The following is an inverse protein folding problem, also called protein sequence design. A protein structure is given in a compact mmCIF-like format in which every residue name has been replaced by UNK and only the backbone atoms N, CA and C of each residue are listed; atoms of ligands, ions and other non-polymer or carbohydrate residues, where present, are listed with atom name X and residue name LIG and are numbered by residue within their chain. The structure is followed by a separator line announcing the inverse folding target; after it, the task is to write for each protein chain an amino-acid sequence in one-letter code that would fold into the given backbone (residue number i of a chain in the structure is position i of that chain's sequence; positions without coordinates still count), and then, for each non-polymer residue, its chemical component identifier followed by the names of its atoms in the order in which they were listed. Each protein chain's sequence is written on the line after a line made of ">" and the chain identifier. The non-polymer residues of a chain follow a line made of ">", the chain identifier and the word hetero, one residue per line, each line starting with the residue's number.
data_IF_891506591718
#
_entry.id   IF_891506591718
#
_cell.length_a   1.000
_cell.length_b   1.000
_cell.length_c   1.000
_cell.angle_alpha   90.00
_cell.angle_beta   90.00
_cell.angle_gamma   90.00
#
_symmetry.space_group_name_H-M   'P 1'
#
loop_
_entity.id
_entity.type
_entity.pdbx_description
1 polymer ?
#
# COMPACT_ATOMS: atom_id res chain seq x y z
N UNK A 1 -54.83 12.03 9.92
CA UNK A 1 -53.52 12.94 9.07
C UNK A 1 -53.08 13.59 10.21
N UNK A 2 -51.73 12.61 9.88
CA UNK A 2 -50.20 12.97 10.05
C UNK A 2 -49.80 13.79 9.42
N UNK A 3 -49.80 15.72 10.19
CA UNK A 3 -48.91 16.64 9.12
C UNK A 3 -46.98 16.46 9.80
N UNK A 4 -45.90 16.18 8.96
CA UNK A 4 -45.05 16.45 9.28
C UNK A 4 -44.20 18.11 8.74
N UNK A 5 -43.69 18.88 9.47
CA UNK A 5 -43.17 19.97 9.60
C UNK A 5 -41.86 19.60 9.59
N UNK A 6 -40.72 19.11 9.15
CA UNK A 6 -39.38 18.88 9.16
C UNK A 6 -38.48 20.07 8.96
N UNK A 7 -38.19 20.50 10.20
CA UNK A 7 -37.01 21.73 10.11
C UNK A 7 -36.21 21.26 10.89
N UNK A 8 -34.93 21.77 10.81
CA UNK A 8 -33.63 20.73 10.88
C UNK A 8 -33.46 20.51 12.21
N UNK A 9 -33.52 21.15 12.77
CA UNK A 9 -33.12 20.81 14.08
C UNK A 9 -34.30 20.48 15.51
N UNK A 10 -35.90 20.30 15.13
CA UNK A 10 -36.91 19.96 16.18
C UNK A 10 -37.58 19.44 15.55
N UNK A 11 -38.26 18.44 16.16
CA UNK A 11 -39.38 17.43 15.76
C UNK A 11 -40.34 17.79 16.58
N UNK A 12 -41.65 18.42 16.34
CA UNK A 12 -42.92 18.79 17.48
C UNK A 12 -44.17 17.79 17.04
N UNK A 13 -44.43 16.47 17.28
CA UNK A 13 -45.55 16.31 17.37
C UNK A 13 -46.93 16.44 18.19
N UNK A 14 -47.99 16.08 17.86
CA UNK A 14 -49.56 16.75 18.44
C UNK A 14 -50.29 15.60 18.34
N UNK A 15 -50.92 14.69 19.11
CA UNK A 15 -52.06 13.61 19.68
C UNK A 15 -52.84 14.40 20.15
N UNK A 16 -54.27 14.69 19.59
CA UNK A 16 -55.11 15.53 20.12
C UNK A 16 -54.80 16.81 21.07
N UNK A 17 -55.24 16.93 21.85
CA UNK A 17 -54.63 18.09 22.34
C UNK A 17 -52.86 18.43 23.17
N UNK A 18 -52.41 17.30 23.27
CA UNK A 18 -51.37 17.41 23.92
C UNK A 18 -50.22 17.83 22.76
N UNK A 19 -49.14 18.57 23.03
CA UNK A 19 -47.86 19.04 21.79
C UNK A 19 -46.89 18.32 23.23
N UNK A 20 -45.55 17.26 22.23
CA UNK A 20 -44.70 17.12 22.67
C UNK A 20 -43.38 17.49 21.84
N UNK A 21 -42.19 17.65 22.18
CA UNK A 21 -40.71 18.85 21.65
C UNK A 21 -39.88 17.49 22.23
N UNK A 22 -39.00 16.95 20.84
CA UNK A 22 -37.67 16.56 21.24
C UNK A 22 -36.94 16.96 21.25
N UNK A 23 -35.88 17.73 22.07
CA UNK A 23 -34.38 18.36 21.33
C UNK A 23 -33.50 17.37 20.68
N UNK A 24 -32.83 17.19 19.66
CA UNK A 24 -31.66 15.84 19.23
C UNK A 24 -30.37 16.56 19.31
N UNK A 25 -29.18 15.57 20.49
CA UNK A 25 -28.13 15.52 20.36
C UNK A 25 -27.30 14.12 19.85
N UNK A 26 -26.12 14.16 18.87
CA UNK A 26 -25.45 13.65 17.88
C UNK A 26 -25.84 11.65 18.57
N UNK A 27 -25.81 10.74 16.97
CA UNK A 27 -24.76 9.46 16.96
C UNK A 27 -26.08 8.54 17.35
N UNK A 28 -27.04 7.86 17.17
CA UNK A 28 -27.55 6.75 17.02
C UNK A 28 -28.72 6.75 16.11
N UNK A 29 -28.25 6.66 14.87
CA UNK A 29 -29.75 7.68 13.69
C UNK A 29 -31.08 6.63 13.60
N UNK A 30 -30.53 5.04 13.75
CA UNK A 30 -32.09 3.97 13.03
C UNK A 30 -32.58 3.60 14.38
N UNK A 31 -31.54 3.23 15.34
CA UNK A 31 -32.94 2.22 16.43
C UNK A 31 -33.77 3.03 17.02
N UNK A 32 -33.48 4.47 17.21
CA UNK A 32 -34.60 5.50 17.75
C UNK A 32 -35.65 5.50 17.50
N UNK A 33 -35.81 5.88 15.62
CA UNK A 33 -36.94 6.36 14.73
C UNK A 33 -37.56 5.03 14.60
N UNK A 34 -37.10 3.63 14.26
CA UNK A 34 -37.62 2.14 14.28
C UNK A 34 -38.57 1.83 15.50
N UNK A 35 -38.00 2.26 16.89
CA UNK A 35 -38.71 1.79 17.92
C UNK A 35 -39.83 2.83 18.55
N UNK A 36 -39.96 3.74 18.04
CA UNK A 36 -41.01 5.38 17.66
C UNK A 36 -41.62 4.87 17.03
N UNK A 37 -41.61 4.42 15.61
CA UNK A 37 -42.77 4.03 15.02
C UNK A 37 -43.09 2.77 15.43
N UNK A 38 -42.70 1.65 15.89
CA UNK A 38 -43.23 0.66 16.41
C UNK A 38 -44.25 0.81 17.56
N UNK A 39 -44.11 1.89 18.49
CA UNK A 39 -45.02 2.12 19.45
C UNK A 39 -46.11 2.83 19.22
N UNK A 40 -46.27 3.96 18.21
CA UNK A 40 -47.13 5.01 17.71
C UNK A 40 -47.98 4.00 16.11
N UNK A 41 -47.68 3.20 15.95
CA UNK A 41 -48.38 2.60 14.72
C UNK A 41 -49.58 1.48 15.77
N UNK A 42 -48.94 1.00 16.86
CA UNK A 42 -50.37 -0.31 17.11
C UNK A 42 -49.98 -1.51 16.61
N UNK A 43 -49.29 -2.10 15.61
CA UNK A 43 -49.18 -3.36 15.26
C UNK A 43 -49.06 -3.89 16.49
N UNK A 44 -50.02 -4.99 15.64
CA UNK A 44 -50.10 -6.69 16.55
C UNK A 44 -50.03 -7.37 15.36
N UNK A 45 -49.02 -8.03 15.47
CA UNK A 45 -48.54 -9.53 14.39
C UNK A 45 -47.51 -9.03 12.89
N UNK A 46 -46.68 -9.72 12.70
CA UNK A 46 -46.24 -10.31 11.53
C UNK A 46 -46.15 -9.05 10.01
N UNK A 47 -46.30 -7.62 10.73
CA UNK A 47 -46.03 -6.49 9.38
C UNK A 47 -44.71 -6.14 10.09
N UNK A 48 -44.03 -6.20 8.83
CA UNK A 48 -42.31 -6.02 8.73
C UNK A 48 -42.58 -4.74 8.40
N UNK A 49 -42.19 -3.88 9.09
CA UNK A 49 -41.66 -2.21 8.42
C UNK A 49 -40.22 -2.38 8.05
N UNK A 50 -40.17 -2.26 6.53
CA UNK A 50 -38.73 -1.51 5.67
C UNK A 50 -38.64 -0.58 5.79
N UNK A 51 -38.24 0.17 6.47
CA UNK A 51 -37.18 1.78 6.39
C UNK A 51 -35.93 1.58 5.49
N UNK A 52 -36.58 1.87 4.01
CA UNK A 52 -35.41 2.10 2.95
C UNK A 52 -35.18 3.52 3.15
N UNK A 53 -33.82 3.90 3.58
CA UNK A 53 -33.00 4.83 3.71
C UNK A 53 -32.74 4.87 1.99
N UNK A 54 -32.91 6.03 1.40
CA UNK A 54 -32.61 6.42 0.26
C UNK A 54 -31.34 6.71 0.33
N UNK A 55 -30.63 7.35 1.42
CA UNK A 55 -29.00 7.46 1.17
C UNK A 55 -28.23 6.45 2.09
N UNK A 56 -28.57 5.46 2.26
CA UNK A 56 -27.97 3.84 2.98
C UNK A 56 -27.11 3.25 1.42
N UNK A 57 -27.57 3.62 0.22
CA UNK A 57 -26.91 3.01 -1.49
C UNK A 57 -25.72 3.89 -1.63
N UNK A 58 -25.58 5.44 -1.12
CA UNK A 58 -23.78 6.15 -1.22
C UNK A 58 -23.13 5.41 -0.41
N UNK A 59 -22.71 4.50 0.34
CA UNK A 59 -21.85 3.43 0.82
C UNK A 59 -20.80 2.91 -0.27
N UNK A 60 -19.97 2.75 0.20
CA UNK A 60 -19.45 1.67 -1.12
C UNK A 60 -20.14 0.45 -0.41
N UNK A 61 -20.03 -0.28 -1.16
CA UNK A 61 -20.14 -1.59 -0.40
C UNK A 61 -18.78 -2.54 -0.12
N UNK A 62 -18.16 -3.24 0.64
CA UNK A 62 -17.49 -3.69 1.38
C UNK A 62 -16.51 -4.62 0.13
N UNK A 63 -15.38 -4.59 -0.04
CA UNK A 63 -14.32 -4.79 -1.00
C UNK A 63 -14.89 -6.27 -0.81
N UNK A 64 -14.97 -7.56 -1.85
CA UNK A 64 -15.15 -8.80 -1.34
C UNK A 64 -14.34 -9.22 -2.48
N UNK A 65 -12.78 -10.01 -2.47
CA UNK A 65 -12.20 -10.77 -3.10
C UNK A 65 -13.50 -12.13 -3.88
N UNK A 66 -13.14 -11.94 -5.32
CA UNK A 66 -13.66 -13.00 -6.03
C UNK A 66 -13.43 -14.62 -5.52
N UNK A 67 -11.34 -14.35 -5.02
CA UNK A 67 -11.17 -15.56 -4.42
C UNK A 67 -9.83 -15.38 -4.16
N UNK A 68 -8.63 -16.65 -3.80
CA UNK A 68 -7.62 -16.23 -3.49
C UNK A 68 -6.43 -17.24 -3.90
N UNK A 69 -4.96 -17.22 -3.91
CA UNK A 69 -4.18 -18.37 -4.57
C UNK A 69 -3.22 -18.01 -3.19
N UNK A 70 -2.89 -18.76 -2.52
CA UNK A 70 -1.91 -19.26 -1.64
C UNK A 70 -0.29 -20.08 -2.28
N UNK A 71 0.85 -19.00 -2.63
CA UNK A 71 2.05 -19.24 -3.11
C UNK A 71 3.19 -19.61 -2.33
N UNK A 72 3.11 -21.00 -1.64
CA UNK A 72 4.36 -21.20 -1.20
C UNK A 72 5.10 -22.25 -1.13
N UNK A 73 6.18 -22.50 -0.70
CA UNK A 73 7.33 -23.69 -1.42
C UNK A 73 5.91 -25.14 -1.74
N UNK A 74 5.77 -25.67 -2.39
CA UNK A 74 4.89 -27.01 -2.50
C UNK A 74 3.41 -26.55 -3.10
N UNK A 75 2.64 -25.45 -2.93
CA UNK A 75 1.69 -24.90 -2.63
C UNK A 75 1.59 -23.98 -3.89
N UNK A 76 0.46 -23.42 -4.08
CA UNK A 76 0.28 -22.68 -5.72
C UNK A 76 0.86 -22.89 -7.08
N UNK A 77 1.67 -23.97 -7.29
CA UNK A 77 2.48 -24.34 -8.14
C UNK A 77 3.63 -23.71 -7.80
N UNK A 78 4.03 -23.51 -6.99
CA UNK A 78 5.76 -22.57 -6.37
C UNK A 78 6.45 -23.81 -6.27
N UNK A 79 7.05 -24.76 -6.93
CA UNK A 79 8.51 -24.97 -6.50
C UNK A 79 10.02 -24.64 -6.94
N UNK A 80 9.94 -24.22 -5.38
CA UNK A 80 11.83 -23.46 -5.39
C UNK A 80 11.86 -24.17 -3.60
N UNK A 81 13.72 -23.95 -4.21
CA UNK A 81 14.19 -24.71 -2.89
C UNK A 81 14.85 -23.29 -1.70
N UNK A 82 13.22 -22.88 -1.15
CA UNK A 82 13.57 -21.68 -0.40
C UNK A 82 14.02 -22.61 1.18
N UNK A 83 15.38 -21.58 1.80
CA UNK A 83 15.49 -22.02 3.24
C UNK A 83 15.13 -21.43 4.39
N UNK A 84 14.66 -21.35 5.43
CA UNK A 84 14.36 -20.90 6.61
C UNK A 84 14.98 -19.56 7.18
N UNK A 85 14.68 -18.29 6.26
CA UNK A 85 15.57 -17.33 6.55
C UNK A 85 15.30 -16.56 5.30
N UNK A 86 15.08 -16.94 4.16
CA UNK A 86 15.49 -16.54 3.29
C UNK A 86 14.61 -15.27 2.61
N UNK A 87 13.56 -15.31 3.73
CA UNK A 87 12.58 -13.87 3.80
C UNK A 87 12.02 -13.75 2.31
N UNK A 88 11.87 -14.71 1.77
CA UNK A 88 10.79 -14.51 0.24
C UNK A 88 9.89 -13.97 0.58
N UNK A 89 9.26 -13.21 -0.22
CA UNK A 89 7.88 -12.41 -1.01
C UNK A 89 7.83 -11.33 0.58
N UNK A 90 9.02 -10.82 1.10
CA UNK A 90 8.85 -9.85 2.02
C UNK A 90 9.21 -8.59 1.42
N UNK A 91 9.09 -8.19 -0.05
CA UNK A 91 8.75 -7.68 -0.78
C UNK A 91 8.47 -8.10 -2.71
N UNK A 92 7.25 -7.40 -3.27
CA UNK A 92 7.31 -8.15 -4.35
C UNK A 92 5.94 -7.38 -5.12
N UNK A 93 6.42 -7.54 -6.05
CA UNK A 93 5.41 -6.59 -7.38
C UNK A 93 5.08 -7.11 -8.79
N UNK A 94 4.36 -6.59 -9.48
CA UNK A 94 4.18 -7.37 -10.51
C UNK A 94 5.29 -6.80 -11.59
N UNK A 95 5.96 -7.47 -12.37
CA UNK A 95 6.80 -7.78 -13.21
C UNK A 95 6.18 -7.04 -14.70
N UNK A 96 5.41 -7.13 -15.51
CA UNK A 96 4.72 -7.27 -16.08
C UNK A 96 4.72 -8.89 -16.90
N UNK A 97 4.23 -9.17 -18.55
CA UNK A 97 4.28 -9.94 -19.42
C UNK A 97 5.98 -10.52 -19.96
N UNK A 98 6.62 -11.01 -18.83
CA UNK A 98 8.23 -11.57 -19.31
C UNK A 98 8.38 -12.46 -20.56
N UNK A 99 7.41 -13.42 -20.29
CA UNK A 99 7.22 -14.57 -21.32
C UNK A 99 6.91 -14.51 -22.25
N UNK A 100 6.13 -13.23 -22.72
CA UNK A 100 5.12 -13.21 -23.54
C UNK A 100 3.70 -14.03 -23.89
N UNK A 101 3.48 -14.72 -23.30
CA UNK A 101 2.01 -15.63 -22.88
C UNK A 101 0.53 -14.79 -22.45
N UNK A 102 0.83 -13.36 -22.33
CA UNK A 102 -0.62 -12.80 -22.40
C UNK A 102 -0.62 -12.49 -20.88
N UNK A 103 0.21 -13.04 -19.84
CA UNK A 103 -0.49 -13.04 -17.98
C UNK A 103 0.67 -12.30 -17.75
N UNK A 104 0.36 -11.51 -16.72
CA UNK A 104 1.21 -10.72 -15.57
C UNK A 104 2.07 -11.99 -14.76
N UNK A 105 3.19 -11.62 -15.15
CA UNK A 105 4.48 -12.15 -14.00
C UNK A 105 5.05 -11.79 -12.95
N UNK A 106 4.93 -12.26 -11.70
CA UNK A 106 5.82 -11.14 -10.46
C UNK A 106 6.92 -11.22 -10.37
N UNK A 107 7.87 -10.49 -9.75
CA UNK A 107 8.88 -10.60 -9.67
C UNK A 107 9.24 -10.58 -7.73
N UNK A 108 9.85 -11.38 -7.49
CA UNK A 108 9.81 -11.46 -5.48
C UNK A 108 10.87 -11.54 -5.26
N UNK A 109 11.34 -10.79 -3.87
CA UNK A 109 12.55 -10.67 -3.22
C UNK A 109 12.83 -11.73 -2.31
N UNK A 110 14.04 -12.40 -2.41
CA UNK A 110 14.35 -13.52 -1.29
C UNK A 110 15.51 -12.58 -0.61
N UNK A 111 15.58 -11.34 -0.01
CA UNK A 111 16.61 -10.82 0.58
C UNK A 111 17.70 -11.50 1.39
N UNK A 112 17.23 -12.67 1.98
CA UNK A 112 18.25 -13.53 2.92
C UNK A 112 18.35 -14.58 2.57
N UNK A 113 18.55 -14.93 1.05
CA UNK A 113 19.30 -16.52 0.50
C UNK A 113 20.39 -15.91 0.41
N UNK A 114 21.10 -17.42 0.64
CA UNK A 114 22.35 -17.16 1.14
C UNK A 114 23.41 -18.02 -0.51
N UNK A 115 22.35 -18.07 -1.61
CA UNK A 115 23.60 -19.02 -2.78
C UNK A 115 24.12 -17.79 -3.11
N UNK A 116 25.59 -18.15 -2.59
CA UNK A 116 26.88 -17.63 -3.08
C UNK A 116 27.71 -16.87 -1.72
N UNK A 117 27.09 -16.67 -0.78
CA UNK A 117 27.45 -15.87 0.35
C UNK A 117 26.41 -15.75 0.86
N UNK A 118 26.75 -15.63 2.43
CA UNK A 118 25.22 -15.71 3.73
C UNK A 118 24.72 -14.33 3.34
N UNK A 119 23.52 -14.42 3.43
CA UNK A 119 22.27 -12.87 2.97
C UNK A 119 22.81 -12.16 2.15
N UNK A 120 23.38 -12.71 1.17
CA UNK A 120 23.84 -12.11 -0.49
C UNK A 120 22.75 -11.81 -1.18
N UNK A 121 21.22 -12.65 -0.74
CA UNK A 121 20.52 -12.00 -1.35
C UNK A 121 19.98 -12.37 -2.87
N UNK A 122 18.60 -12.72 -3.12
CA UNK A 122 18.25 -13.36 -4.45
C UNK A 122 16.60 -12.47 -5.00
N UNK A 123 16.62 -12.81 -6.15
CA UNK A 123 14.87 -12.54 -6.62
C UNK A 123 14.17 -13.41 -7.34
N UNK A 124 12.92 -13.87 -7.58
CA UNK A 124 12.70 -14.66 -8.13
C UNK A 124 11.51 -14.08 -9.28
N UNK A 125 11.86 -14.66 -10.60
CA UNK A 125 10.80 -14.15 -11.24
C UNK A 125 9.24 -15.31 -10.76
N UNK A 126 8.25 -15.38 -10.80
CA UNK A 126 7.10 -16.35 -10.98
C UNK A 126 6.56 -15.72 -12.25
N UNK A 127 6.21 -16.80 -13.58
CA UNK A 127 5.75 -16.96 -14.41
C UNK A 127 4.09 -17.54 -13.65
N UNK A 128 3.36 -16.98 -14.07
CA UNK A 128 1.42 -17.00 -13.88
C UNK A 128 1.36 -18.06 -15.06
N UNK A 129 0.02 -18.68 -14.43
CA UNK A 129 -0.96 -19.26 -15.12
C UNK A 129 -2.20 -17.95 -14.87
N UNK A 130 -3.46 -18.31 -15.83
CA UNK A 130 -4.59 -17.48 -16.17
C UNK A 130 -5.07 -17.46 -14.99
N UNK A 131 -5.47 -18.59 -14.36
CA UNK A 131 -6.07 -18.40 -12.97
C UNK A 131 -5.27 -18.39 -11.41
N UNK A 132 -3.64 -17.57 -11.76
CA UNK A 132 -3.23 -17.21 -11.12
C UNK A 132 -1.68 -17.91 -10.07
N UNK A 133 -1.78 -19.30 -10.49
CA UNK A 133 -1.07 -20.30 -9.84
C UNK A 133 0.15 -20.23 -10.73
N UNK A 134 1.07 -20.21 -9.82
CA UNK A 134 2.47 -20.32 -10.58
C UNK A 134 3.06 -21.76 -11.75
N UNK A 135 3.28 -21.06 -12.90
CA UNK A 135 3.69 -22.08 -14.11
C UNK A 135 4.91 -22.29 -13.79
N UNK A 136 5.87 -21.95 -13.59
CA UNK A 136 7.77 -21.79 -13.54
C UNK A 136 7.74 -21.03 -12.78
N UNK A 137 8.72 -20.93 -12.14
CA UNK A 137 9.93 -19.91 -11.31
C UNK A 137 11.48 -19.69 -11.86
N UNK A 138 12.00 -18.63 -12.25
CA UNK A 138 13.32 -18.35 -12.41
C UNK A 138 13.76 -17.79 -11.16
N UNK A 139 15.08 -18.24 -10.36
CA UNK A 139 15.68 -17.54 -9.44
C UNK A 139 16.83 -16.93 -10.05
N UNK A 140 16.94 -15.44 -9.61
CA UNK A 140 18.15 -14.42 -10.10
C UNK A 140 18.96 -14.50 -8.70
N UNK A 141 20.00 -14.83 -8.62
CA UNK A 141 21.21 -14.91 -7.28
C UNK A 141 22.61 -14.80 -7.98
N UNK A 142 23.90 -14.17 -7.34
CA UNK A 142 25.16 -14.48 -7.27
C UNK A 142 25.42 -15.63 -8.31
N UNK A 143 24.89 -16.76 -8.12
CA UNK A 143 25.09 -17.80 -8.83
C UNK A 143 24.08 -18.72 -9.74
N UNK A 144 22.92 -18.34 -9.49
CA UNK A 144 21.65 -18.63 -10.74
C UNK A 144 21.44 -17.48 -11.17
N UNK A 145 20.35 -17.67 -12.55
CA UNK A 145 19.83 -16.37 -13.34
C UNK A 145 21.01 -15.51 -14.04
N UNK A 146 21.86 -15.93 -14.23
CA UNK A 146 23.01 -15.06 -15.02
C UNK A 146 23.31 -13.66 -14.08
N UNK A 147 22.95 -13.13 -13.07
CA UNK A 147 23.45 -12.00 -12.42
C UNK A 147 24.97 -12.12 -11.99
N UNK A 148 25.82 -11.62 -12.76
CA UNK A 148 26.85 -12.06 -12.65
C UNK A 148 27.80 -11.11 -11.45
N UNK A 149 27.01 -9.99 -10.53
CA UNK A 149 27.23 -9.06 -9.74
C UNK A 149 27.87 -9.91 -8.48
N UNK A 150 29.29 -9.38 -8.39
CA UNK A 150 30.05 -10.10 -6.82
C UNK A 150 29.32 -9.20 -5.43
N UNK A 151 28.28 -10.25 -4.65
CA UNK A 151 27.77 -9.70 -3.58
C UNK A 151 28.47 -10.50 -2.65
N UNK A 152 28.87 -9.33 -1.75
CA UNK A 152 29.01 -9.94 -0.48
C UNK A 152 28.41 -10.27 0.67
N UNK A 153 28.76 -10.89 1.77
CA UNK A 153 28.00 -10.99 2.78
C UNK A 153 27.35 -9.80 2.99
N UNK A 154 25.80 -10.79 3.37
CA UNK A 154 24.87 -9.16 4.12
C UNK A 154 24.55 -8.44 3.44
N UNK A 155 24.82 -8.39 2.05
CA UNK A 155 24.23 -7.31 0.92
C UNK A 155 22.29 -7.00 0.36
N UNK A 156 21.95 -8.23 0.76
CA UNK A 156 20.59 -8.31 1.11
C UNK A 156 19.48 -7.93 -0.45
N UNK A 157 20.75 -8.70 -1.52
CA UNK A 157 19.87 -8.33 -2.98
C UNK A 157 18.72 -8.96 -2.86
N UNK A 158 17.57 -8.04 -3.65
CA UNK A 158 16.34 -8.55 -3.36
C UNK A 158 15.69 -7.86 -2.36
N UNK A 159 16.40 -7.04 -1.96
CA UNK A 159 15.56 -6.50 -0.38
C UNK A 159 14.26 -5.18 -0.77
N UNK A 160 14.47 -4.78 -2.12
CA UNK A 160 13.23 -3.95 -2.41
C UNK A 160 13.58 -4.38 -4.14
N UNK A 161 11.70 -4.78 -4.82
CA UNK A 161 11.82 -5.15 -6.44
C UNK A 161 10.72 -4.12 -6.48
N UNK A 162 10.45 -4.09 -8.42
CA UNK A 162 9.72 -3.37 -8.95
C UNK A 162 9.42 -3.52 -9.99
N UNK A 163 8.52 -4.12 -10.36
CA UNK A 163 8.45 -3.96 -12.28
C UNK A 163 8.55 -2.91 -12.77
N UNK A 164 8.82 -2.75 -14.05
CA UNK A 164 9.47 -1.33 -14.52
C UNK A 164 9.22 -1.32 -16.13
N UNK A 165 8.46 -2.16 -16.59
CA UNK A 165 7.68 -2.47 -17.93
C UNK A 165 9.08 -2.52 -18.64
N UNK A 166 8.74 -2.20 -20.11
CA UNK A 166 9.82 -2.72 -21.50
C UNK A 166 10.89 -1.32 -21.40
N UNK A 167 11.83 -1.03 -20.13
CA UNK A 167 12.55 -0.11 -20.11
C UNK A 167 13.66 0.30 -21.44
N UNK A 168 14.09 -1.10 -21.74
CA UNK A 168 15.22 -0.62 -22.69
C UNK A 168 14.31 -1.26 -23.95
N UNK A 169 13.09 -1.17 -25.00
CA UNK A 169 12.38 -1.25 -25.84
C UNK A 169 12.75 -1.91 -26.28
N UNK A 170 13.14 -3.61 -26.16
CA UNK A 170 13.49 -4.78 -26.38
C UNK A 170 12.18 -6.14 -26.74
N UNK A 171 11.23 -5.39 -25.88
CA UNK A 171 9.62 -6.29 -25.70
C UNK A 171 9.31 -6.85 -24.53
N UNK A 172 10.46 -7.15 -23.83
CA UNK A 172 10.86 -7.70 -22.48
C UNK A 172 10.22 -6.57 -21.37
N UNK A 173 9.32 -6.83 -20.27
CA UNK A 173 9.81 -6.28 -19.12
C UNK A 173 10.60 -6.50 -18.59
N UNK A 174 11.01 -5.45 -17.79
CA UNK A 174 12.37 -5.31 -17.00
C UNK A 174 11.93 -5.16 -15.51
N UNK A 175 12.76 -5.37 -14.45
CA UNK A 175 12.78 -5.14 -13.09
C UNK A 175 13.89 -3.94 -12.72
N UNK A 176 13.81 -3.34 -11.61
CA UNK A 176 14.40 -2.43 -10.52
C UNK A 176 14.80 -3.76 -9.09
N UNK A 177 16.04 -4.18 -8.83
CA UNK A 177 16.09 -4.38 -7.55
C UNK A 177 17.01 -3.97 -6.56
N UNK A 178 16.52 -3.76 -5.26
CA UNK A 178 18.07 -2.97 -4.86
C UNK A 178 18.05 -3.86 -3.88
N UNK A 179 19.52 -3.35 -3.37
CA UNK A 179 20.40 -3.97 -2.28
C UNK A 179 20.99 -2.74 -1.19
N UNK A 180 19.94 -2.67 -0.01
CA UNK A 180 20.30 -1.49 0.64
C UNK A 180 21.51 -1.22 1.75
N UNK A 181 22.29 -2.80 2.22
CA UNK A 181 23.07 -2.85 2.92
C UNK A 181 24.47 -1.58 2.37
N UNK A 182 25.25 -1.25 3.49
CA UNK A 182 26.08 -0.04 3.22
C UNK A 182 27.48 -0.60 2.49
N UNK A 183 27.58 -1.85 2.52
CA UNK A 183 28.81 -2.81 1.74
C UNK A 183 28.38 -2.70 0.01
N UNK A 184 27.53 -2.89 -0.36
CA UNK A 184 26.83 -2.81 -1.43
C UNK A 184 25.45 -2.28 -1.92
N UNK A 185 25.81 -0.76 -1.50
CA UNK A 185 24.42 0.14 -1.40
C UNK A 185 23.84 0.38 -3.00
N UNK A 186 23.05 -0.21 -3.53
CA UNK A 186 22.55 0.01 -4.93
C UNK A 186 21.31 -0.35 -5.31
N UNK A 187 20.44 0.19 -5.84
CA UNK A 187 19.92 -0.11 -6.95
C UNK A 187 20.30 -0.70 -8.64
N UNK A 188 19.63 -2.09 -8.82
CA UNK A 188 20.12 -2.41 -9.94
C UNK A 188 19.10 -1.69 -11.17
N UNK A 189 19.04 -1.79 -12.45
CA UNK A 189 18.15 -1.62 -13.28
C UNK A 189 18.33 -3.40 -14.12
N UNK A 190 17.49 -4.28 -14.18
CA UNK A 190 17.64 -5.99 -14.68
C UNK A 190 16.86 -5.98 -16.06
N UNK A 191 17.46 -5.48 -17.08
CA UNK A 191 17.19 -6.29 -18.33
C UNK A 191 17.26 -7.76 -18.44
N UNK A 192 15.92 -8.07 -19.07
CA UNK A 192 15.81 -9.87 -18.83
C UNK A 192 15.74 -10.56 -20.09
N UNK A 193 15.64 -11.75 -20.31
CA UNK A 193 15.20 -12.60 -21.30
C UNK A 193 14.33 -13.35 -20.80
N UNK A 194 13.34 -13.70 -21.86
CA UNK A 194 11.79 -14.19 -21.67
C UNK A 194 11.78 -15.17 -20.68
N UNK A 195 12.68 -16.01 -20.57
CA UNK A 195 12.88 -17.06 -19.62
C UNK A 195 13.06 -16.95 -18.23
N UNK A 196 13.00 -15.18 -18.18
CA UNK A 196 13.44 -14.55 -16.43
C UNK A 196 14.99 -14.54 -15.86
N UNK A 197 15.86 -15.14 -16.99
CA UNK A 197 17.10 -14.73 -16.68
C UNK A 197 17.64 -13.21 -17.27
N UNK A 198 19.03 -12.83 -16.06
CA UNK A 198 19.64 -12.13 -16.70
C UNK A 198 20.34 -11.96 -17.86
N UNK A 199 19.48 -10.59 -19.12
CA UNK A 199 20.26 -10.24 -19.85
C UNK A 199 21.22 -9.25 -19.83
N UNK A 200 21.04 -8.25 -19.73
CA UNK A 200 21.92 -6.90 -18.80
C UNK A 200 21.38 -6.72 -17.85
N UNK A 201 22.58 -5.69 -16.75
CA UNK A 201 22.25 -5.04 -15.95
C UNK A 201 22.87 -3.85 -15.71
N UNK A 202 22.23 -2.99 -15.15
CA UNK A 202 23.06 -1.58 -14.71
C UNK A 202 22.71 -1.06 -12.95
N UNK A 203 24.00 -0.92 -12.52
CA UNK A 203 24.02 -0.76 -11.08
C UNK A 203 23.96 0.38 -11.31
N UNK A 204 23.34 0.69 -10.22
CA UNK A 204 23.25 2.42 -9.71
C UNK A 204 23.80 2.69 -8.33
N UNK A 205 24.86 2.87 -7.72
CA UNK A 205 25.50 2.98 -6.65
C UNK A 205 25.29 4.06 -5.87
N UNK A 206 25.18 3.75 -4.43
CA UNK A 206 25.32 5.33 -3.34
C UNK A 206 23.78 5.63 -3.42
N UNK A 207 22.93 4.18 -3.16
CA UNK A 207 21.55 4.81 -3.21
C UNK A 207 20.74 3.59 -2.35
N UNK A 208 20.31 3.51 -1.31
CA UNK A 208 19.92 3.16 0.06
C UNK A 208 18.34 2.97 -0.60
N UNK A 209 18.00 1.97 -0.51
CA UNK A 209 16.86 1.70 -1.18
C UNK A 209 15.70 0.68 -0.19
N UNK A 210 15.36 0.66 0.73
CA UNK A 210 14.48 -1.01 1.53
C UNK A 210 13.41 -0.95 0.67
N UNK A 211 12.98 -0.32 -0.08
CA UNK A 211 12.15 -0.73 -0.98
C UNK A 211 11.83 -0.09 -2.09
N UNK A 212 10.99 -0.68 -3.52
CA UNK A 212 10.75 -0.20 -4.64
C UNK A 212 9.47 0.51 -5.43
N UNK A 213 9.56 1.45 -5.59
CA UNK A 213 7.81 1.38 -6.37
C UNK A 213 7.72 2.36 -7.42
N UNK A 214 7.56 1.59 -8.77
CA UNK A 214 7.08 1.85 -9.94
C UNK A 214 6.45 2.98 -9.69
N UNK A 215 6.56 4.59 -10.83
CA UNK A 215 5.34 5.28 -10.05
C UNK A 215 5.13 5.99 -11.61
N UNK A 216 5.18 5.21 -12.44
CA UNK A 216 5.13 5.73 -14.33
C UNK A 216 6.20 6.89 -14.54
N UNK A 217 6.07 7.63 -15.45
CA UNK A 217 6.75 8.44 -16.16
C UNK A 217 6.49 9.90 -15.41
N UNK A 218 6.78 10.74 -14.64
CA UNK A 218 6.48 11.41 -13.87
C UNK A 218 7.37 13.10 -14.59
N UNK A 219 8.34 12.80 -15.10
CA UNK A 219 8.83 13.80 -15.83
C UNK A 219 8.47 14.37 -17.17
N UNK A 220 7.77 13.06 -17.74
CA UNK A 220 7.04 13.24 -19.01
C UNK A 220 8.24 12.82 -20.23
N UNK A 221 9.58 12.22 -19.86
CA UNK A 221 10.39 11.37 -20.99
C UNK A 221 10.55 10.66 -21.78
N UNK A 222 9.55 9.60 -21.18
CA UNK A 222 9.23 8.90 -21.77
C UNK A 222 9.62 7.68 -20.67
N UNK A 223 10.37 7.67 -20.52
CA UNK A 223 11.08 6.58 -18.92
C UNK A 223 10.14 6.07 -17.64
N UNK A 224 9.64 5.44 -17.31
CA UNK A 224 9.64 5.47 -15.98
C UNK A 224 10.35 5.91 -14.68
N UNK A 225 9.71 6.42 -14.02
CA UNK A 225 10.55 6.69 -12.46
C UNK A 225 10.03 6.22 -11.51
N UNK A 226 11.55 6.08 -10.45
CA UNK A 226 11.42 5.12 -9.42
C UNK A 226 11.19 5.97 -8.16
N UNK A 227 10.49 5.26 -7.12
CA UNK A 227 10.27 6.01 -5.79
C UNK A 227 11.71 5.04 -4.99
N UNK A 228 12.66 5.02 -4.37
CA UNK A 228 13.58 4.35 -3.28
C UNK A 228 13.06 4.81 -1.93
N UNK A 229 12.47 4.18 -1.37
CA UNK A 229 12.29 4.34 0.02
C UNK A 229 13.40 3.86 0.86
N UNK A 230 13.91 4.69 1.87
CA UNK A 230 14.73 5.01 3.11
C UNK A 230 14.31 5.19 4.22
N UNK A 231 13.43 4.23 4.72
CA UNK A 231 12.31 4.36 6.26
C UNK A 231 13.63 5.09 7.69
N UNK A 232 15.11 4.30 7.19
CA UNK A 232 15.78 4.19 8.46
C UNK A 232 16.80 5.68 8.28
N UNK A 233 16.16 6.52 7.32
CA UNK A 233 17.24 7.74 6.83
C UNK A 233 17.11 8.62 8.54
N UNK A 234 18.22 9.21 8.54
CA UNK A 234 18.65 9.53 9.68
C UNK A 234 18.76 11.09 9.31
N UNK A 235 18.35 11.61 8.03
CA UNK A 235 18.68 12.72 7.66
C UNK A 235 18.34 14.04 8.17
N UNK A 236 16.90 14.10 9.05
CA UNK A 236 16.47 14.86 9.53
C UNK A 236 16.29 14.76 10.90
N UNK A 237 16.43 13.84 10.95
CA UNK A 237 17.01 13.23 12.56
C UNK A 237 16.76 11.36 13.20
N UNK A 238 17.18 11.04 13.92
CA UNK A 238 17.10 9.69 14.29
C UNK A 238 16.06 8.57 13.68
N UNK A 239 15.98 7.87 12.42
CA UNK A 239 14.96 6.83 11.97
C UNK A 239 13.98 7.55 11.59
N UNK A 240 14.14 9.03 11.20
CA UNK A 240 12.62 9.79 10.48
C UNK A 240 12.12 9.41 9.46
N UNK A 241 13.28 8.72 8.78
CA UNK A 241 12.89 8.27 7.49
C UNK A 241 12.90 9.39 6.31
N UNK A 242 13.16 8.64 4.89
CA UNK A 242 13.08 10.11 3.63
C UNK A 242 12.32 9.08 2.70
N UNK A 243 12.46 9.70 1.04
CA UNK A 243 11.86 9.02 -0.06
C UNK A 243 12.53 9.61 -1.02
N UNK A 244 13.00 9.11 -2.23
CA UNK A 244 13.53 9.72 -3.01
C UNK A 244 13.32 9.08 -4.15
N UNK A 245 12.72 10.18 -5.32
CA UNK A 245 12.49 10.05 -6.44
C UNK A 245 13.52 9.95 -7.42
N UNK A 246 13.59 8.98 -8.49
CA UNK A 246 14.79 8.91 -9.36
C UNK A 246 14.16 9.03 -10.59
N UNK A 247 14.94 9.54 -11.59
CA UNK A 247 15.11 9.77 -12.82
C UNK A 247 16.31 9.25 -13.21
N UNK A 248 15.63 8.42 -14.46
CA UNK A 248 16.69 7.51 -15.12
C UNK A 248 17.03 8.25 -16.47
N UNK A 249 18.21 7.56 -17.32
CA UNK A 249 18.12 7.68 -18.57
C UNK A 249 18.06 6.41 -19.15
N UNK A 250 18.09 6.75 -20.63
CA UNK A 250 18.14 5.55 -21.79
C UNK A 250 18.74 4.54 -21.51
N UNK A 251 20.21 4.88 -20.74
CA UNK A 251 20.66 3.57 -20.22
C UNK A 251 20.73 3.33 -18.90
N UNK A 252 19.69 3.22 -18.50
CA UNK A 252 19.14 3.07 -17.10
C UNK A 252 20.22 3.57 -15.85
N UNK A 253 20.31 4.33 -15.96
CA UNK A 253 21.25 5.46 -14.95
C UNK A 253 20.69 6.84 -14.43
N UNK A 254 20.66 6.50 -13.28
CA UNK A 254 19.89 7.42 -12.41
C UNK A 254 20.47 8.76 -12.87
N UNK A 255 19.73 9.97 -12.84
CA UNK A 255 20.10 11.08 -13.39
C UNK A 255 20.04 12.24 -11.76
N UNK A 256 21.50 11.61 -11.35
CA UNK A 256 21.52 12.29 -9.79
C UNK A 256 21.31 13.89 -9.60
N UNK A 257 21.67 14.29 -10.25
CA UNK A 257 20.71 16.04 -10.39
C UNK A 257 19.75 16.61 -10.41
N UNK A 258 18.69 15.43 -10.84
CA UNK A 258 17.47 15.15 -11.35
C UNK A 258 16.55 14.81 -10.02
N UNK A 259 17.17 13.99 -8.79
CA UNK A 259 16.87 12.87 -7.55
C UNK A 259 16.15 14.28 -6.75
N UNK A 260 15.02 13.81 -6.52
CA UNK A 260 14.08 14.54 -5.51
C UNK A 260 14.18 13.78 -4.50
N UNK A 261 14.88 14.49 -3.31
CA UNK A 261 14.73 13.97 -1.82
C UNK A 261 13.22 14.57 -1.29
N UNK A 262 12.25 13.83 -0.92
CA UNK A 262 11.33 13.88 0.42
C UNK A 262 11.43 13.25 1.51
N UNK A 263 12.03 14.11 2.19
CA UNK A 263 12.14 13.82 3.87
C UNK A 263 11.61 14.95 4.84
N UNK A 264 11.41 15.04 6.11
CA UNK A 264 11.13 16.13 7.26
C UNK A 264 12.31 17.30 7.38
N UNK A 265 12.45 17.74 5.91
CA UNK A 265 13.24 18.53 5.95
C UNK A 265 11.83 19.63 4.18
N UNK A 266 11.29 18.81 3.65
CA UNK A 266 11.21 19.03 2.73
C UNK A 266 9.32 20.02 3.22
N UNK A 267 9.04 21.16 2.46
CA UNK A 267 7.55 21.99 2.77
C UNK A 267 6.68 20.80 2.91
N UNK A 268 6.49 21.89 4.46
CA UNK A 268 5.31 21.08 5.40
C UNK A 268 5.43 19.92 5.79
N UNK A 269 5.91 19.38 5.73
CA UNK A 269 6.72 18.07 6.93
C UNK A 269 7.29 18.25 8.05
N UNK A 270 8.29 19.11 7.93
CA UNK A 270 8.88 19.75 9.13
C UNK A 270 8.56 19.81 10.24
N UNK A 271 7.22 20.09 10.37
CA UNK A 271 6.13 20.27 12.07
C UNK A 271 5.67 19.23 12.46
N UNK A 272 5.43 17.61 11.18
CA UNK A 272 4.92 16.83 11.31
C UNK A 272 5.71 15.60 11.60
N UNK A 273 6.97 15.26 10.92
CA UNK A 273 7.58 13.85 11.20
C UNK A 273 8.66 14.25 11.82
N UNK A 274 8.33 13.53 12.85
CA UNK A 274 9.69 13.28 14.46
C UNK A 274 10.58 11.96 14.33
N UNK A 275 11.68 11.99 15.18
CA UNK A 275 12.69 11.25 15.06
C UNK A 275 12.18 9.79 15.48
N UNK A 276 12.26 8.69 14.65
CA UNK A 276 11.46 7.22 14.73
C UNK A 276 10.24 7.19 13.71
N UNK A 277 9.84 8.18 13.47
CA UNK A 277 9.01 7.91 12.77
C UNK A 277 8.84 6.95 11.12
N UNK A 278 10.14 6.50 10.82
CA UNK A 278 10.28 5.58 9.22
C UNK A 278 9.58 6.26 8.54
N UNK A 279 9.10 7.20 7.93
CA UNK A 279 8.34 7.94 6.70
C UNK A 279 9.31 7.31 5.65
N UNK A 280 8.66 7.11 4.27
CA UNK A 280 9.02 6.57 3.24
C UNK A 280 8.56 4.94 2.88
N UNK A 281 8.29 4.48 4.13
CA UNK A 281 7.41 3.27 4.18
C UNK A 281 7.84 2.16 3.35
N UNK A 282 7.74 1.12 3.09
CA UNK A 282 7.97 0.08 2.48
C UNK A 282 7.86 0.29 0.79
N UNK A 283 6.54 0.36 0.11
CA UNK A 283 5.95 0.89 -1.11
C UNK A 283 5.19 2.17 -0.80
N UNK A 284 5.49 3.00 -1.84
CA UNK A 284 5.03 4.53 -2.11
C UNK A 284 3.73 4.40 -3.19
N UNK A 285 2.81 4.73 -3.20
CA UNK A 285 1.77 4.18 -3.79
C UNK A 285 1.33 6.13 -5.21
N UNK A 286 1.29 6.09 -6.46
CA UNK A 286 1.00 7.40 -6.99
C UNK A 286 -0.23 6.98 -6.98
N UNK A 287 -1.38 8.49 -6.58
CA UNK A 287 -2.66 8.17 -6.48
C UNK A 287 -3.42 9.71 -7.91
N UNK A 288 -2.50 10.17 -9.26
CA UNK A 288 -3.09 10.94 -9.99
C UNK A 288 -3.06 12.19 -9.09
N UNK A 289 -3.70 13.32 -10.08
CA UNK A 289 -4.27 14.07 -9.38
C UNK A 289 -5.43 14.10 -9.12
N UNK A 290 -5.78 13.64 -7.85
CA UNK A 290 -7.11 13.20 -7.22
C UNK A 290 -7.90 14.26 -6.99
N UNK A 291 -7.54 15.41 -6.69
CA UNK A 291 -8.66 17.13 -6.05
C UNK A 291 -8.59 17.76 -7.30
N UNK A 292 -7.91 17.56 -8.84
CA UNK A 292 -7.72 18.69 -10.05
C UNK A 292 -7.42 19.53 -10.10
N UNK A 293 -6.21 19.81 -9.31
CA UNK A 293 -5.93 20.95 -8.95
C UNK A 293 -4.45 21.10 -9.70
N UNK A 294 -3.97 20.25 -10.58
CA UNK A 294 -3.03 19.98 -11.37
C UNK A 294 -1.54 19.56 -10.60
N UNK A 295 -1.80 19.41 -9.84
CA UNK A 295 -0.79 18.82 -8.67
C UNK A 295 -0.90 17.01 -8.63
N UNK A 296 -0.33 16.72 -8.96
CA UNK A 296 -0.01 14.91 -8.93
C UNK A 296 0.22 14.73 -7.35
N UNK A 297 -0.91 13.81 -6.75
CA UNK A 297 -0.96 13.14 -5.47
C UNK A 297 -0.11 11.61 -5.09
N UNK A 298 1.12 11.92 -4.42
CA UNK A 298 1.81 10.43 -3.82
C UNK A 298 1.35 9.74 -2.43
N UNK A 299 0.75 8.93 -2.42
CA UNK A 299 1.04 8.28 -1.21
C UNK A 299 2.20 7.95 -0.30
N UNK A 300 2.55 8.25 0.78
CA UNK A 300 3.65 7.44 1.42
C UNK A 300 3.52 7.49 3.13
N UNK A 301 4.31 6.36 3.37
CA UNK A 301 4.01 5.81 4.84
C UNK A 301 5.06 6.20 6.03
N UNK A 302 4.61 6.55 6.92
CA UNK A 302 5.12 6.94 7.89
C UNK A 302 4.83 5.59 9.46
N UNK A 303 5.43 3.85 9.29
CA UNK A 303 4.69 3.19 9.70
C UNK A 303 5.33 3.29 11.30
N UNK A 304 6.41 4.05 11.62
CA UNK A 304 6.17 3.96 13.29
C UNK A 304 5.61 5.26 13.71
N UNK A 305 5.10 5.99 12.89
CA UNK A 305 4.36 7.36 13.64
C UNK A 305 3.38 7.02 14.60
N UNK A 306 3.58 8.00 15.68
CA UNK A 306 1.85 8.16 16.70
C UNK A 306 2.49 6.82 17.68
N UNK A 307 3.99 6.50 17.98
CA UNK A 307 3.90 5.30 18.78
C UNK A 307 4.16 3.94 18.08
N UNK A 308 4.13 3.93 17.18
CA UNK A 308 4.19 2.48 16.32
C UNK A 308 2.69 2.58 15.66
N UNK A 309 1.60 3.21 15.49
CA UNK A 309 0.35 3.07 15.30
C UNK A 309 0.38 2.95 13.61
N UNK A 310 1.44 3.97 13.14
CA UNK A 310 1.40 4.54 11.73
C UNK A 310 0.73 5.79 11.06
N UNK A 311 1.28 6.06 10.20
CA UNK A 311 0.09 7.06 9.20
C UNK A 311 0.51 6.73 7.98
N UNK A 312 -0.21 7.23 6.92
CA UNK A 312 -0.13 7.74 5.68
C UNK A 312 0.16 9.43 5.56
N UNK A 313 0.40 9.96 4.71
CA UNK A 313 0.90 10.72 4.01
C UNK A 313 0.61 11.32 2.52
N UNK A 314 -0.93 11.33 2.21
CA UNK A 314 -0.62 12.13 0.73
C UNK A 314 -0.24 13.39 0.87
N UNK A 315 1.03 13.73 0.19
CA UNK A 315 1.74 14.47 -0.63
C UNK A 315 1.22 14.79 -1.87
N UNK A 316 0.93 16.37 -2.61
CA UNK A 316 1.10 16.86 -3.72
C UNK A 316 1.97 17.62 -4.13
N UNK A 317 2.80 17.19 -5.34
CA UNK A 317 4.08 17.28 -5.78
C UNK A 317 3.79 18.54 -6.80
N UNK A 318 4.46 19.47 -7.15
CA UNK A 318 4.90 20.67 -7.58
C UNK A 318 5.41 19.67 -8.80
N UNK A 319 4.39 20.30 -10.19
CA UNK A 319 4.66 19.76 -11.88
C UNK A 319 5.73 20.22 -12.49
N UNK A 320 6.76 20.74 -11.89
CA UNK A 320 8.00 21.14 -12.49
C UNK A 320 9.52 20.67 -11.74
N UNK A 321 9.04 20.20 -10.58
CA UNK A 321 10.26 19.94 -9.48
C UNK A 321 9.99 19.12 -8.57
N UNK A 322 8.66 18.91 -8.27
CA UNK A 322 8.54 17.68 -7.66
C UNK A 322 8.44 17.84 -6.28
N UNK A 323 8.82 19.23 -5.82
CA UNK A 323 8.73 19.34 -4.62
C UNK A 323 7.34 19.49 -3.89
N UNK A 324 7.06 18.93 -2.62
CA UNK A 324 6.02 19.26 -1.49
C UNK A 324 5.39 20.27 -2.29
N UNK A 325 3.91 20.50 -2.29
CA UNK A 325 3.37 21.84 -2.01
C UNK A 325 2.19 21.78 -1.19
N UNK A 326 1.59 20.40 -0.84
CA UNK A 326 0.69 20.37 0.00
C UNK A 326 0.55 18.92 0.51
N UNK A 327 -0.04 18.63 1.89
CA UNK A 327 0.10 17.39 2.01
C UNK A 327 -1.35 16.95 3.36
N UNK A 328 -2.04 15.46 3.42
CA UNK A 328 -2.46 15.56 4.28
C UNK A 328 -2.24 14.30 5.10
N UNK A 329 -2.01 14.19 6.35
CA UNK A 329 -1.90 12.66 7.13
C UNK A 329 -2.99 12.32 7.94
N UNK A 330 -2.84 11.08 7.50
CA UNK A 330 -3.84 9.92 7.58
C UNK A 330 -3.79 9.01 8.81
N UNK A 331 -3.85 8.87 9.86
CA UNK A 331 -4.17 7.95 10.88
C UNK A 331 -5.42 7.71 11.91
N UNK A 332 -4.97 6.83 13.02
CA UNK A 332 -6.62 6.84 14.00
C UNK A 332 -6.84 8.13 14.65
N UNK A 333 -8.07 8.80 14.07
CA UNK A 333 -8.60 9.58 14.98
C UNK A 333 -8.53 11.11 13.93
N UNK A 334 -7.44 10.70 12.48
CA UNK A 334 -7.91 12.12 11.62
C UNK A 334 -7.90 11.77 10.14
N UNK A 335 -8.15 12.78 9.87
CA UNK A 335 -8.73 12.95 8.49
C UNK A 335 -9.77 11.79 7.93
N UNK A 336 -10.63 11.38 8.59
CA UNK A 336 -11.51 10.15 7.95
C UNK A 336 -11.52 9.05 8.28
N UNK A 337 -10.09 9.16 9.47
CA UNK A 337 -9.34 6.98 9.47
C UNK A 337 -10.15 7.02 10.80
N UNK A 338 -10.55 6.39 11.28
CA UNK A 338 -11.35 6.36 12.75
C UNK A 338 -11.24 4.49 13.13
N UNK A 339 -10.23 4.10 12.14
CA UNK A 339 -10.30 2.06 12.86
C UNK A 339 -8.85 2.60 13.89
N UNK A 340 -9.62 1.79 15.18
CA UNK A 340 -8.34 1.48 16.17
C UNK A 340 -7.14 0.84 15.94
N UNK A 341 -5.69 1.25 16.22
CA UNK A 341 -4.59 0.87 16.08
C UNK A 341 -3.52 0.71 17.27
N UNK A 342 -3.00 -0.38 17.22
CA UNK A 342 -2.11 -0.99 18.58
C UNK A 342 -1.14 -0.01 18.80
N UNK A 343 -0.83 0.25 20.18
CA UNK A 343 0.58 0.69 20.57
C UNK A 343 1.32 -0.11 21.38
N UNK A 344 0.68 -1.80 21.42
CA UNK A 344 1.00 -2.40 22.56
C UNK A 344 2.32 -3.38 21.52
N UNK A 345 2.63 -4.40 22.91
CA UNK A 345 3.23 -5.31 22.27
C UNK A 345 2.33 -6.38 21.57
N UNK A 346 2.65 -7.22 20.11
CA UNK A 346 2.45 -8.09 19.51
C UNK A 346 3.40 -9.28 19.64
N UNK A 347 1.94 -10.43 19.35
CA UNK A 347 2.31 -11.60 19.85
C UNK A 347 3.86 -12.25 19.38
N UNK A 348 4.74 -11.57 18.38
CA UNK A 348 5.74 -11.85 17.63
C UNK A 348 7.11 -10.96 18.29
N UNK A 349 6.47 -10.48 19.19
CA UNK A 349 7.24 -9.63 20.46
C UNK A 349 7.69 -8.03 19.45
N UNK A 350 6.61 -7.77 18.01
CA UNK A 350 7.03 -6.35 17.55
C UNK A 350 6.31 -5.60 18.36
N UNK A 351 6.25 -4.17 18.81
CA UNK A 351 5.23 -3.06 19.14
C UNK A 351 4.31 -2.38 17.79
N UNK A 352 3.50 -1.85 18.06
CA UNK A 352 2.45 -1.35 17.28
C UNK A 352 2.09 -1.93 16.45
N UNK A 353 0.73 -1.00 15.36
CA UNK A 353 -0.11 -1.43 14.28
C UNK A 353 0.79 -1.97 12.95
N UNK A 354 1.76 -0.94 12.74
CA UNK A 354 2.61 -0.16 11.66
C UNK A 354 1.78 -0.08 10.43
N UNK A 355 0.78 1.29 10.45
CA UNK A 355 -0.23 1.44 9.84
C UNK A 355 0.20 2.65 8.61
N UNK A 356 0.52 1.68 7.36
CA UNK A 356 0.87 2.37 6.25
C UNK A 356 2.42 2.09 5.77
N UNK A 357 2.80 0.91 6.30
CA UNK A 357 3.88 -0.14 5.89
C UNK A 357 4.07 -0.25 4.37
N UNK A 358 2.86 -0.16 4.19
CA UNK A 358 3.00 -1.10 2.54
C UNK A 358 2.17 0.04 1.44
N UNK A 359 1.92 0.15 0.15
CA UNK A 359 0.87 0.77 -0.26
C UNK A 359 0.84 0.54 -1.70
N UNK A 360 -0.50 0.24 -2.26
CA UNK A 360 -0.84 0.05 -4.00
C UNK A 360 -1.63 1.26 -4.19
N UNK A 361 -2.09 1.42 -5.52
CA UNK A 361 -3.13 1.71 -6.14
C UNK A 361 -4.29 1.19 -6.50
N UNK A 362 -4.97 1.41 -6.02
CA UNK A 362 -7.12 0.00 -6.35
C UNK A 362 -7.20 1.12 -7.74
N UNK A 363 -7.08 2.38 -7.78
CA UNK A 363 -7.97 3.18 -9.04
C UNK A 363 -9.22 3.32 -8.43
N UNK A 364 -9.99 3.85 -8.67
CA UNK A 364 -11.47 3.95 -8.51
C UNK A 364 -12.32 2.73 -8.07
N UNK A 365 -12.01 2.30 -7.14
CA UNK A 365 -12.93 0.96 -7.13
C UNK A 365 -14.05 1.19 -6.55
N UNK A 366 -14.94 2.28 -6.05
CA UNK A 366 -15.97 2.26 -6.25
C UNK A 366 -17.14 3.41 -7.47
N UNK A 367 -16.60 3.83 -8.08
CA UNK A 367 -16.57 4.40 -9.14
C UNK A 367 -17.15 6.24 -8.96
N UNK A 368 -16.53 6.64 -8.48
CA UNK A 368 -16.98 7.97 -7.75
C UNK A 368 -16.11 9.06 -8.19
N UNK A 369 -15.11 8.49 -9.05
CA UNK A 369 -14.07 9.22 -10.00
C UNK A 369 -12.79 9.52 -8.90
N UNK A 370 -12.56 9.22 -7.67
CA UNK A 370 -11.27 9.22 -7.23
C UNK A 370 -10.48 8.23 -6.93
N UNK A 371 -9.67 7.96 -7.11
CA UNK A 371 -8.39 7.08 -7.11
C UNK A 371 -8.40 6.62 -5.78
N UNK A 372 -8.90 5.00 -5.17
CA UNK A 372 -8.85 4.59 -3.96
C UNK A 372 -7.61 3.74 -3.35
N UNK A 373 -7.22 3.75 -2.36
CA UNK A 373 -5.66 3.23 -1.73
C UNK A 373 -5.91 1.97 -1.19
N UNK A 374 -5.42 0.93 -1.08
CA UNK A 374 -5.18 0.35 -0.08
C UNK A 374 -3.66 0.32 0.52
N UNK A 375 -3.56 -0.07 2.05
CA UNK A 375 -2.59 0.20 2.79
C UNK A 375 -2.33 -1.02 3.84
N UNK A 376 -1.16 -1.35 4.21
CA UNK A 376 -0.61 -2.41 5.32
C UNK A 376 -0.89 -2.04 6.68
N UNK A 377 -1.48 -2.65 7.52
CA UNK A 377 -0.92 -2.30 8.94
C UNK A 377 -0.52 -3.97 9.66
N UNK A 378 0.76 -4.39 8.67
CA UNK A 378 1.30 -5.89 8.87
C UNK A 378 1.68 -6.16 10.30
N UNK A 379 1.91 -5.18 11.65
CA UNK A 379 2.28 -5.06 12.55
C UNK A 379 0.74 -5.53 13.71
N UNK A 380 -0.34 -5.27 13.07
CA UNK A 380 -1.47 -5.02 14.33
C UNK A 380 -1.82 -6.38 14.10
N UNK A 381 -2.11 -7.08 15.38
CA UNK A 381 -2.73 -8.72 15.88
C UNK A 381 -1.61 -9.64 14.79
N UNK A 382 -2.28 -10.41 14.03
CA UNK A 382 -1.62 -11.08 12.68
C UNK A 382 -1.30 -10.47 11.97
N UNK A 383 -1.84 -9.07 11.07
CA UNK A 383 -1.52 -8.38 10.33
C UNK A 383 -2.87 -8.07 9.45
N UNK A 384 -3.00 -6.89 9.37
CA UNK A 384 -4.21 -6.58 8.64
C UNK A 384 -4.11 -5.21 7.15
N UNK A 385 -4.84 -5.15 6.71
CA UNK A 385 -4.47 -4.13 5.01
C UNK A 385 -6.23 -3.38 5.53
N UNK A 386 -6.42 -2.10 4.86
CA UNK A 386 -7.11 -1.22 4.48
C UNK A 386 -6.90 -0.84 3.45
N UNK A 387 -8.70 -1.13 2.68
CA UNK A 387 -8.79 -0.39 1.66
C UNK A 387 -9.67 0.72 2.02
N UNK A 388 -8.79 2.57 1.93
CA UNK A 388 -9.26 3.38 1.84
C UNK A 388 -9.92 4.39 0.80
N UNK A 389 -11.18 4.28 0.80
CA UNK A 389 -11.97 5.08 -0.58
C UNK A 389 -11.64 6.89 0.13
N UNK A 390 -10.88 7.30 -1.04
CA UNK A 390 -10.79 8.66 -0.71
C UNK A 390 -11.74 9.63 -0.79
N UNK A 391 -12.05 10.20 -0.48
CA UNK A 391 -12.41 12.01 -1.04
C UNK A 391 -11.37 13.16 -1.85
N UNK A 392 -12.51 13.62 -2.83
CA UNK A 392 -11.09 14.37 -3.72
C UNK A 392 -10.36 15.25 -2.99
N UNK A 393 -10.66 15.87 -1.75
CA UNK A 393 -9.73 16.89 -0.46
C UNK A 393 -8.83 16.02 -0.06
N UNK A 394 -8.53 14.70 -0.39
CA UNK A 394 -7.59 13.44 -0.24
C UNK A 394 -7.88 12.62 1.48
N UNK A 395 -8.90 12.94 1.72
CA UNK A 395 -9.04 12.68 3.25
C UNK A 395 -10.03 11.14 3.32
N UNK A 396 -10.16 10.46 3.96
CA UNK A 396 -11.34 8.95 4.11
C UNK A 396 -12.56 9.42 4.24
N UNK A 397 -13.10 8.98 2.90
CA UNK A 397 -14.33 8.18 2.74
C UNK A 397 -15.10 7.04 3.72
N UNK A 398 -14.46 6.33 3.40
CA UNK A 398 -14.81 4.94 4.43
C UNK A 398 -13.33 3.94 4.25
N UNK A 399 -13.76 3.00 4.97
CA UNK A 399 -12.44 2.17 4.89
C UNK A 399 -12.97 0.69 4.69
N UNK A 400 -12.18 -0.76 4.07
CA UNK A 400 -13.15 -1.91 4.54
C UNK A 400 -11.48 -2.18 5.24
N UNK A 401 -11.63 -3.26 5.85
CA UNK A 401 -10.58 -4.44 6.34
C UNK A 401 -10.91 -5.68 5.59
N UNK A 402 -9.48 -5.85 5.71
CA UNK A 402 -8.99 -7.36 5.28
C UNK A 402 -7.88 -7.81 6.52
N UNK A 403 -8.29 -8.91 6.92
CA UNK A 403 -7.62 -9.27 8.12
C UNK A 403 -8.18 -11.32 8.02
N UNK A 404 -8.47 -11.85 9.10
CA UNK A 404 -8.81 -13.13 9.31
C UNK A 404 -9.68 -13.31 9.50
N UNK A 405 -10.83 -12.60 9.65
CA UNK A 405 -12.12 -12.66 9.59
C UNK A 405 -13.32 -11.30 8.84
N UNK A 406 -12.59 -10.67 7.85
CA UNK A 406 -12.92 -9.38 6.94
C UNK A 406 -12.48 -9.38 5.58
N UNK A 407 -12.96 -8.84 5.10
CA UNK A 407 -12.81 -8.93 3.61
C UNK A 407 -12.39 -10.19 2.64
N UNK A 408 -12.85 -11.25 3.07
CA UNK A 408 -13.02 -12.53 2.43
C UNK A 408 -11.94 -12.83 1.23
N UNK A 409 -10.84 -12.69 2.59
CA UNK A 409 -9.65 -13.92 1.91
C UNK A 409 -9.39 -15.00 2.56
N UNK A 410 -10.08 -15.34 3.96
CA UNK A 410 -10.44 -16.71 4.41
C UNK A 410 -8.84 -16.77 4.95
N UNK A 411 -8.49 -15.88 5.51
CA UNK A 411 -7.25 -15.93 6.12
C UNK A 411 -7.18 -16.35 7.52
N UNK A 412 -6.44 -17.81 7.56
CA UNK A 412 -6.41 -18.51 8.33
C UNK A 412 -4.66 -18.31 9.39
N UNK A 413 -4.45 -17.11 9.79
CA UNK A 413 -3.23 -16.26 10.29
C UNK A 413 -3.08 -16.80 11.93
N UNK A 414 -1.43 -17.79 11.64
CA UNK A 414 -0.97 -18.12 13.07
C UNK A 414 -0.58 -16.26 13.83
N UNK A 415 -0.43 -16.52 15.28
CA UNK A 415 -0.02 -15.52 15.49
C UNK A 415 1.63 -15.06 15.35
N UNK A 416 2.03 -15.66 14.69
CA UNK A 416 3.62 -15.47 14.23
C UNK A 416 3.37 -14.84 13.28
N UNK A 417 2.32 -15.39 11.89
CA UNK A 417 2.26 -15.01 10.97
C UNK A 417 2.04 -13.50 10.34
N UNK A 418 2.30 -12.98 9.24
CA UNK A 418 2.24 -11.40 9.22
C UNK A 418 1.69 -11.14 7.68
N UNK A 419 0.69 -10.66 7.86
CA UNK A 419 -0.17 -10.26 6.31
C UNK A 419 0.17 -8.75 5.35
N UNK A 420 0.11 -8.34 4.78
CA UNK A 420 0.06 -6.65 4.22
C UNK A 420 1.55 -6.03 4.02
N UNK A 421 2.73 -7.06 4.29
CA UNK A 421 3.91 -6.36 4.42
C UNK A 421 4.21 -6.25 3.05
N UNK A 422 4.08 -5.88 2.09
CA UNK A 422 3.94 -5.69 1.05
C UNK A 422 2.54 -5.90 0.58
N UNK A 423 2.63 -5.18 -0.64
CA UNK A 423 1.24 -5.07 -1.75
C UNK A 423 1.71 -4.43 -3.11
N UNK A 424 1.17 -5.23 -3.76
CA UNK A 424 1.28 -4.42 -5.27
C UNK A 424 -0.40 -4.97 -6.23
#
# INVERSE_FOLDING_TARGET
>A
MFIFLLNSRQTKFKKGNSMWLIKRNKTSELLFVALLLMLLSGCNGDESIIIKDENVDTLPQPYTPEGFIEINSGNGGFFANLETGDRFSRDHDQAGDINGDGIIDLVVGARSDDDGQTDAGAVYILFLNQDGTVLANQKISMLEGGFLEPLLEGNFFGYGVAGIGDYNSDGIPDIAVSAPATANRAIYIIHLNRDGTVKHYVKNADITAQGLSAIGDLNGDGLIDLVACDPGSDITGIDTGAIRILFFDHESKVRTDETVLISGLSSGLDDGLVPGDQFGGREVSMLGDIDKDGHLEMAVGAFMSDGGKGAIWILSLDNQNFNVVSQVKITEGLNGFYEPLTTGLNPNGTEGANFGHALSNLGDLDGDGVTDLITGANQQNEGEAFILYLNPDKTVKAVSRINNFEGGFDLNLQEEERFSRSIS
#
